data_IF_775700384073
#
_entry.id   IF_775700384073
#
_cell.length_a   1.000
_cell.length_b   1.000
_cell.length_c   1.000
_cell.angle_alpha   90.00
_cell.angle_beta   90.00
_cell.angle_gamma   90.00
#
_symmetry.space_group_name_H-M   'P 1'
#
loop_
_entity.id
_entity.type
_entity.pdbx_description
1 polymer ?
#
# COMPACT_ATOMS: atom_id res chain seq x y z
N UNK A 1 -28.51 -9.47 1.49
CA UNK A 1 -27.54 -8.84 0.84
C UNK A 1 -26.28 -9.56 1.47
N UNK A 2 -25.48 -10.27 1.52
CA UNK A 2 -24.58 -10.89 2.92
C UNK A 2 -23.72 -9.74 2.71
N UNK A 3 -23.14 -8.68 3.71
CA UNK A 3 -22.00 -7.67 4.40
C UNK A 3 -21.13 -8.37 3.74
N UNK A 4 -19.45 -7.85 2.96
CA UNK A 4 -18.18 -8.88 2.98
C UNK A 4 -18.05 -8.19 4.30
N UNK A 5 -17.10 -9.13 4.99
CA UNK A 5 -17.06 -8.78 6.56
C UNK A 5 -15.72 -7.78 6.01
N UNK A 6 -15.89 -6.84 6.80
CA UNK A 6 -14.27 -5.62 6.97
C UNK A 6 -13.26 -5.78 7.71
N UNK A 7 -11.70 -6.20 7.03
CA UNK A 7 -10.81 -6.34 7.58
C UNK A 7 -10.86 -5.75 9.16
N UNK A 8 -10.39 -6.77 9.58
CA UNK A 8 -10.20 -5.62 10.77
C UNK A 8 -8.95 -5.05 11.46
N UNK A 9 -7.79 -5.34 10.23
CA UNK A 9 -6.66 -4.30 10.26
C UNK A 9 -6.67 -3.55 8.85
N UNK A 10 -6.52 -2.62 9.09
CA UNK A 10 -5.57 -2.03 7.81
C UNK A 10 -4.01 -1.43 8.13
N UNK A 11 -3.05 -2.11 6.99
CA UNK A 11 -2.02 -1.63 6.85
C UNK A 11 -1.67 -0.25 5.82
N UNK A 12 -1.34 0.69 5.95
CA UNK A 12 -0.70 2.01 5.59
C UNK A 12 0.79 1.88 5.50
N UNK A 13 1.25 1.66 4.34
CA UNK A 13 2.87 1.99 3.84
C UNK A 13 3.07 3.13 2.94
N UNK A 14 3.57 3.91 3.74
CA UNK A 14 3.82 5.34 3.37
C UNK A 14 4.97 4.65 1.97
N UNK A 15 5.26 5.44 0.99
CA UNK A 15 6.29 5.13 -0.31
C UNK A 15 6.86 6.26 -0.81
N UNK A 16 7.99 6.13 -1.28
CA UNK A 16 8.62 6.92 -2.06
C UNK A 16 10.13 6.63 -2.77
N UNK A 17 9.75 6.00 -4.19
CA UNK A 17 10.44 5.01 -4.86
C UNK A 17 10.91 3.56 -4.08
N UNK A 18 9.93 2.54 -3.57
CA UNK A 18 9.98 1.92 -2.95
C UNK A 18 9.93 0.18 -4.02
N UNK A 19 9.98 0.50 -5.22
CA UNK A 19 10.13 -0.92 -6.13
C UNK A 19 10.75 -2.04 -5.40
N UNK A 20 11.72 -1.56 -5.45
CA UNK A 20 12.49 -2.81 -4.82
C UNK A 20 12.35 -3.97 -4.21
N UNK A 21 11.68 -3.44 -3.16
CA UNK A 21 11.15 -3.73 -1.56
C UNK A 21 9.57 -4.10 -1.67
N UNK A 22 8.80 -3.31 -2.09
CA UNK A 22 7.62 -3.25 -2.15
C UNK A 22 6.47 -4.40 -2.49
N UNK A 23 7.26 -5.59 -3.27
CA UNK A 23 6.51 -6.84 -3.80
C UNK A 23 6.58 -7.49 -2.20
N UNK A 24 7.70 -7.87 -1.93
CA UNK A 24 8.04 -9.04 -0.65
C UNK A 24 7.26 -8.15 0.54
N UNK A 25 6.81 -6.76 0.95
CA UNK A 25 6.34 -6.19 2.23
C UNK A 25 4.77 -6.50 1.45
N UNK A 26 4.07 -6.48 0.48
CA UNK A 26 2.65 -6.81 -0.10
C UNK A 26 2.48 -8.31 0.48
N UNK A 27 3.22 -9.14 -0.44
CA UNK A 27 3.30 -10.51 -0.18
C UNK A 27 3.10 -10.36 1.37
N UNK A 28 3.62 -10.47 2.69
CA UNK A 28 3.64 -10.43 4.28
C UNK A 28 2.11 -9.91 4.57
N UNK A 29 2.12 -9.02 3.94
CA UNK A 29 0.58 -8.34 4.56
C UNK A 29 -0.47 -9.00 4.20
N UNK A 30 -0.63 -9.63 2.32
CA UNK A 30 -1.51 -10.49 2.07
C UNK A 30 -1.92 -11.72 3.24
N UNK A 31 -0.71 -12.22 4.58
CA UNK A 31 -0.56 -13.31 5.06
C UNK A 31 -2.07 -12.32 6.40
N UNK A 32 -2.15 -11.58 6.85
CA UNK A 32 -2.77 -10.49 7.65
C UNK A 32 -3.85 -10.55 7.49
N UNK A 33 -4.79 -11.10 6.39
CA UNK A 33 -6.06 -10.65 5.73
C UNK A 33 -6.19 -9.32 6.45
N UNK A 34 -5.34 -7.98 5.36
CA UNK A 34 -5.96 -6.61 5.71
C UNK A 34 -5.73 -5.85 4.53
N UNK A 35 -6.17 -4.98 5.13
CA UNK A 35 -6.76 -3.72 4.18
C UNK A 35 -5.18 -3.00 3.64
N UNK A 36 -4.72 -2.90 2.45
CA UNK A 36 -3.52 -2.57 2.50
C UNK A 36 -3.63 -1.50 1.51
N UNK A 37 -3.27 -0.10 2.23
CA UNK A 37 -3.38 1.37 1.73
C UNK A 37 -1.96 1.60 1.56
N UNK A 38 -1.53 2.07 0.14
CA UNK A 38 -0.03 2.63 -0.34
C UNK A 38 -0.18 4.15 -0.25
N UNK A 39 0.25 4.73 0.80
CA UNK A 39 0.48 6.54 0.52
C UNK A 39 1.75 6.67 -0.13
N UNK A 40 1.87 6.76 -1.47
CA UNK A 40 2.53 7.46 -2.64
C UNK A 40 2.87 9.19 -2.61
N UNK A 41 4.66 9.24 -2.25
CA UNK A 41 5.10 10.60 -2.25
C UNK A 41 5.38 11.07 -3.61
N UNK A 42 4.49 10.52 -4.56
CA UNK A 42 5.31 10.75 -6.14
C UNK A 42 6.55 9.58 -6.08
N UNK A 43 6.00 8.76 -6.26
CA UNK A 43 7.28 7.99 -6.68
C UNK A 43 7.57 8.28 -8.34
N UNK A 44 8.80 7.85 -8.57
CA UNK A 44 9.16 7.68 -10.39
C UNK A 44 9.72 6.27 -10.56
N UNK A 45 9.74 5.32 -9.45
CA UNK A 45 10.40 4.11 -10.12
C UNK A 45 9.37 2.62 -10.38
N UNK A 46 7.99 3.40 -10.84
CA UNK A 46 7.23 2.25 -10.83
C UNK A 46 6.50 1.71 -9.58
N UNK A 47 7.08 1.87 -8.27
CA UNK A 47 6.25 1.92 -7.40
C UNK A 47 4.56 1.50 -7.28
N UNK A 48 3.84 2.46 -7.37
CA UNK A 48 2.32 2.85 -7.59
C UNK A 48 1.92 1.89 -8.62
N UNK A 49 2.49 1.36 -9.57
CA UNK A 49 1.88 0.73 -10.30
C UNK A 49 2.24 -0.94 -10.16
N UNK A 50 3.48 -1.06 -9.31
CA UNK A 50 3.49 -2.60 -8.64
C UNK A 50 2.51 -2.77 -7.26
N UNK A 51 2.03 -2.03 -6.73
CA UNK A 51 1.13 -1.82 -5.48
C UNK A 51 -0.28 -2.46 -6.22
N UNK A 52 -0.53 -0.95 -7.12
CA UNK A 52 -1.69 -1.87 -7.41
C UNK A 52 -2.00 -3.18 -8.52
N UNK A 53 -0.85 -3.54 -8.92
CA UNK A 53 -0.73 -4.87 -9.68
C UNK A 53 -0.64 -5.98 -7.91
N UNK A 54 -0.45 -5.54 -7.22
CA UNK A 54 -0.53 -6.63 -5.93
C UNK A 54 -2.26 -6.36 -5.25
N UNK A 55 -2.91 -5.44 -6.09
CA UNK A 55 -3.91 -5.56 -5.30
C UNK A 55 -4.15 -4.33 -3.98
N UNK A 56 -2.82 -3.54 -3.77
CA UNK A 56 -3.24 -2.54 -2.58
C UNK A 56 -3.83 -1.16 -3.42
N UNK A 57 -4.61 -0.61 -1.90
CA UNK A 57 -5.51 0.59 -2.87
C UNK A 57 -3.81 1.81 -2.50
N UNK A 58 -4.29 2.24 -3.57
CA UNK A 58 -2.92 2.90 -4.22
C UNK A 58 -3.49 5.00 -3.60
N UNK A 59 -2.85 6.07 -2.83
CA UNK A 59 -3.65 7.10 -2.72
C UNK A 59 -2.13 8.03 -3.07
N UNK A 60 -2.07 9.14 -3.76
CA UNK A 60 -1.07 10.02 -3.74
C UNK A 60 -1.14 10.99 -2.74
N UNK A 61 0.05 11.52 -2.07
CA UNK A 61 0.36 12.00 -1.01
C UNK A 61 1.22 12.79 -1.25
N UNK A 62 1.93 14.24 -0.74
CA UNK A 62 2.70 14.83 -0.77
C UNK A 62 3.77 13.91 -0.50
N UNK A 63 5.81 14.97 -0.89
CA UNK A 63 6.32 14.16 -0.50
C UNK A 63 6.77 14.23 1.40
N UNK A 64 7.05 13.34 1.50
CA UNK A 64 7.63 13.10 3.32
C UNK A 64 7.28 11.51 3.59
N UNK A 65 7.41 11.44 5.18
CA UNK A 65 7.26 10.47 5.87
C UNK A 65 6.66 11.15 7.11
N UNK A 66 5.06 11.33 7.19
CA UNK A 66 4.46 11.41 8.08
C UNK A 66 4.84 13.11 8.69
N UNK A 67 4.16 14.14 8.41
CA UNK A 67 4.88 15.15 8.40
C UNK A 67 4.03 15.96 10.32
N UNK A 68 3.97 15.06 10.88
CA UNK A 68 2.57 15.51 11.79
C UNK A 68 3.07 15.64 12.57
#
# INVERSE_FOLDING_TARGET
MAQTPVPSLAIVIPTLNAARGLGAVLAACAEAAAEVVVADGGSTDGTPALARAAGARVVAAPRGRGPQ
#
